data_IF_061053005647
#
_entry.id   IF_061053005647
#
_cell.length_a   1.000
_cell.length_b   1.000
_cell.length_c   1.000
_cell.angle_alpha   90.00
_cell.angle_beta   90.00
_cell.angle_gamma   90.00
#
_symmetry.space_group_name_H-M   'P 1'
#
loop_
_entity.id
_entity.type
_entity.pdbx_description
1 polymer ?
#
# COMPACT_ATOMS: atom_id res chain seq x y z
N UNK A 1 18.36 -8.53 13.51
CA UNK A 1 17.79 -7.45 12.12
C UNK A 1 16.32 -7.71 11.92
N UNK A 2 15.89 -9.29 12.35
CA UNK A 2 14.54 -9.28 12.48
C UNK A 2 13.52 -8.52 13.36
N UNK A 3 14.49 -7.76 14.81
CA UNK A 3 13.90 -7.54 15.76
C UNK A 3 13.12 -6.48 15.80
N UNK A 4 13.93 -5.25 14.80
CA UNK A 4 13.46 -3.96 14.15
C UNK A 4 11.98 -3.92 13.84
N UNK A 5 11.76 -5.08 12.64
CA UNK A 5 10.60 -4.80 11.60
C UNK A 5 9.63 -4.37 12.80
N UNK A 6 9.49 -5.39 13.53
CA UNK A 6 8.07 -5.13 14.31
C UNK A 6 7.45 -3.52 14.86
N UNK A 7 8.31 -2.98 15.24
CA UNK A 7 8.52 -1.46 15.44
C UNK A 7 8.53 -0.75 14.76
N UNK A 8 8.94 -0.51 13.08
CA UNK A 8 8.82 0.17 12.04
C UNK A 8 7.52 0.71 11.32
N UNK A 9 6.11 -0.18 11.78
CA UNK A 9 4.71 0.32 10.99
C UNK A 9 4.00 -0.07 12.39
N UNK A 10 4.03 0.43 13.80
CA UNK A 10 3.23 0.73 14.80
C UNK A 10 2.67 2.28 14.54
N UNK A 11 1.33 1.33 14.73
CA UNK A 11 0.56 2.62 15.10
C UNK A 11 -0.69 2.19 16.25
N UNK A 12 -2.09 3.03 16.33
CA UNK A 12 -2.92 3.10 17.07
C UNK A 12 -4.59 3.13 16.14
N UNK A 13 -4.36 3.50 14.54
CA UNK A 13 -5.31 3.70 13.71
C UNK A 13 -5.74 2.24 13.27
N UNK A 14 -7.23 2.08 13.52
CA UNK A 14 -7.86 0.84 12.66
C UNK A 14 -7.69 1.21 11.02
N UNK A 15 -7.02 0.29 10.44
CA UNK A 15 -6.80 0.14 8.90
C UNK A 15 -7.59 -1.04 8.28
N UNK A 16 -7.92 -0.82 7.12
CA UNK A 16 -8.67 -1.65 6.12
C UNK A 16 -7.70 -2.27 5.88
N UNK A 17 -6.41 -2.35 5.30
CA UNK A 17 -5.69 -3.16 4.51
C UNK A 17 -6.00 -3.19 3.42
N UNK A 18 -6.89 -3.00 2.78
CA UNK A 18 -7.48 -3.62 1.62
C UNK A 18 -8.55 -2.80 1.01
N UNK A 19 -8.13 -1.45 0.78
CA UNK A 19 -8.86 -0.66 0.67
C UNK A 19 -8.83 -0.19 -1.57
N UNK A 20 -9.41 -1.91 -1.82
CA UNK A 20 -9.54 -1.81 -3.51
C UNK A 20 -10.78 -1.03 -3.82
N UNK A 21 -10.83 -0.76 -4.56
CA UNK A 21 -12.32 -0.22 -5.94
C UNK A 21 -13.06 -0.92 -5.43
N UNK A 22 -13.37 -1.97 -5.86
CA UNK A 22 -14.11 -2.78 -5.54
C UNK A 22 -14.79 -2.59 -3.65
N UNK A 23 -14.10 -2.42 -3.01
CA UNK A 23 -14.35 -1.75 -1.58
C UNK A 23 -13.99 -0.98 -1.09
N UNK A 24 -14.64 -0.08 -1.85
CA UNK A 24 -15.12 2.07 -1.96
C UNK A 24 -16.37 1.90 -2.90
N UNK A 25 -17.59 2.21 -2.09
CA UNK A 25 -18.53 2.71 -2.34
C UNK A 25 -18.64 3.78 -2.09
N UNK A 26 -19.47 4.74 -3.43
CA UNK A 26 -19.54 6.43 -3.06
C UNK A 26 -20.96 6.57 -3.51
N UNK A 27 -21.45 6.98 -2.15
CA UNK A 27 -22.71 7.14 -2.45
C UNK A 27 -23.12 8.49 -3.55
N UNK A 28 -24.59 8.77 -3.88
CA UNK A 28 -24.77 9.56 -4.29
C UNK A 28 -24.56 11.17 -3.79
N UNK A 29 -24.58 11.17 -2.49
CA UNK A 29 -24.12 12.49 -1.78
C UNK A 29 -21.96 12.37 -2.03
N UNK A 30 -21.66 11.79 -2.05
CA UNK A 30 -20.14 11.47 -2.26
C UNK A 30 -19.24 11.36 -1.16
N UNK A 31 -20.23 10.58 0.01
CA UNK A 31 -19.56 9.77 0.64
C UNK A 31 -18.88 8.45 0.52
N UNK A 32 -17.55 8.08 1.10
CA UNK A 32 -17.13 7.15 0.70
C UNK A 32 -17.66 6.10 1.50
N UNK A 33 -17.55 4.83 1.38
CA UNK A 33 -17.93 3.50 2.43
C UNK A 33 -16.92 2.27 1.88
N UNK A 34 -16.22 2.32 3.08
CA UNK A 34 -15.31 1.56 3.19
C UNK A 34 -15.90 -0.04 3.46
N UNK A 35 -16.43 -1.57 2.53
CA UNK A 35 -16.83 -2.74 2.94
C UNK A 35 -15.38 -3.23 2.92
N UNK A 36 -16.07 -5.24 3.40
CA UNK A 36 -14.96 -5.97 3.32
C UNK A 36 -14.00 -6.09 4.16
N UNK A 37 -13.92 -5.88 5.32
CA UNK A 37 -12.58 -5.43 6.21
C UNK A 37 -12.54 -6.88 7.03
N UNK A 38 -12.10 -7.52 6.25
CA UNK A 38 -12.09 -9.18 6.13
C UNK A 38 -10.17 -8.73 6.56
N UNK A 39 -9.72 -8.00 6.34
CA UNK A 39 -8.07 -7.70 6.67
C UNK A 39 -8.21 -6.70 7.63
N UNK A 40 -9.01 -5.97 8.30
CA UNK A 40 -8.95 -4.89 8.90
C UNK A 40 -7.50 -5.02 10.02
N UNK A 41 -6.69 -4.19 10.60
CA UNK A 41 -6.18 -4.86 11.56
C UNK A 41 -5.26 -2.88 12.20
N UNK A 42 -4.67 -3.68 13.19
CA UNK A 42 -4.10 -2.07 13.67
C UNK A 42 -2.76 -1.55 13.15
N UNK A 43 -2.60 -0.46 13.15
CA UNK A 43 -1.14 0.60 12.12
C UNK A 43 -0.82 1.65 12.11
N UNK A 44 -0.49 2.31 11.15
CA UNK A 44 -0.99 3.64 11.17
C UNK A 44 -1.47 4.56 10.36
N UNK A 45 -2.02 5.57 10.50
CA UNK A 45 -3.22 6.19 9.86
C UNK A 45 -2.65 6.66 8.24
N UNK A 46 -1.63 6.22 8.07
CA UNK A 46 -0.73 6.53 6.53
C UNK A 46 -1.05 5.09 5.69
N UNK A 47 -1.51 4.21 6.63
CA UNK A 47 -0.97 3.35 6.10
C UNK A 47 -1.99 2.58 4.78
N UNK A 48 -3.22 2.79 4.95
CA UNK A 48 -4.42 2.78 3.90
C UNK A 48 -3.90 3.81 2.67
N UNK A 49 -4.12 4.63 2.82
CA UNK A 49 -3.25 5.58 1.57
C UNK A 49 -1.92 4.58 0.91
N UNK A 50 -1.18 4.47 1.52
CA UNK A 50 -0.49 3.57 0.88
C UNK A 50 -1.15 2.42 -0.02
N UNK A 51 -1.46 1.58 0.75
CA UNK A 51 -2.59 0.56 -0.01
C UNK A 51 -3.32 1.03 -0.64
N UNK A 52 -4.20 1.89 -0.64
CA UNK A 52 -4.55 2.72 -2.18
C UNK A 52 -4.09 2.93 -3.12
N UNK A 53 -2.95 3.82 -2.74
CA UNK A 53 -1.76 4.49 -3.92
C UNK A 53 -1.08 3.12 -4.64
N UNK A 54 -0.93 2.28 -4.36
CA UNK A 54 -0.63 0.62 -5.12
C UNK A 54 -1.50 0.17 -5.61
N UNK A 55 -2.55 0.75 -5.62
CA UNK A 55 -3.93 0.05 -6.88
C UNK A 55 -3.78 0.65 -8.32
N UNK A 56 -4.17 -0.74 -9.12
CA UNK A 56 -3.58 -0.71 -10.51
C UNK A 56 -4.81 0.43 -11.08
N UNK A 57 -5.83 0.65 -10.35
CA UNK A 57 -6.77 1.73 -11.17
C UNK A 57 -6.12 3.00 -10.94
N UNK A 58 -5.79 3.46 -10.48
CA UNK A 58 -4.62 4.78 -10.47
C UNK A 58 -4.43 5.20 -11.64
N UNK A 59 -3.87 4.30 -12.20
CA UNK A 59 -3.18 4.59 -13.87
C UNK A 59 -1.47 5.40 -13.06
N UNK A 60 -1.22 6.09 -14.25
CA UNK A 60 0.29 6.93 -14.31
C UNK A 60 0.75 7.69 -13.14
N UNK A 61 -0.06 7.86 -12.08
CA UNK A 61 0.27 9.21 -11.18
C UNK A 61 1.10 8.83 -10.32
N UNK A 62 1.89 9.42 -9.79
CA UNK A 62 2.95 9.29 -8.84
C UNK A 62 2.84 9.22 -7.62
N UNK A 63 2.58 8.05 -6.80
CA UNK A 63 2.38 7.72 -5.40
C UNK A 63 2.47 8.99 -4.39
N UNK A 64 4.02 8.88 -5.05
CA UNK A 64 4.90 9.86 -3.74
C UNK A 64 4.36 11.33 -3.98
N UNK A 65 4.03 12.34 -4.49
CA UNK A 65 3.93 13.15 -4.92
C UNK A 65 2.17 13.27 -4.06
N UNK A 66 1.51 12.68 -4.51
CA UNK A 66 0.19 12.73 -3.48
C UNK A 66 0.28 11.69 -2.08
N UNK A 67 0.93 11.41 -1.75
CA UNK A 67 1.47 10.87 -0.68
C UNK A 67 1.77 12.13 0.40
N UNK A 68 3.19 12.57 -0.01
CA UNK A 68 3.67 13.51 0.66
C UNK A 68 2.62 14.82 0.41
N UNK A 69 1.88 14.99 -0.29
CA UNK A 69 0.80 16.44 -0.16
C UNK A 69 -0.44 15.97 0.49
N UNK A 70 -0.83 14.80 0.62
CA UNK A 70 -1.86 14.65 1.59
C UNK A 70 -1.58 14.60 3.27
N UNK A 71 -2.28 15.26 4.31
CA UNK A 71 -2.65 15.91 5.48
C UNK A 71 -1.49 13.69 6.27
N UNK A 72 -1.83 13.47 6.14
CA UNK A 72 -1.66 11.75 7.23
C UNK A 72 -0.30 11.52 6.35
N UNK A 73 0.01 11.74 5.08
CA UNK A 73 1.42 11.20 4.21
C UNK A 73 2.33 12.15 4.81
N UNK A 74 2.16 13.44 4.62
CA UNK A 74 3.04 14.51 5.48
C UNK A 74 3.18 14.07 6.54
N UNK A 75 2.46 13.94 7.48
CA UNK A 75 3.02 13.41 8.86
C UNK A 75 3.55 12.14 9.33
N UNK A 76 4.34 11.33 7.76
CA UNK A 76 4.54 10.09 8.02
C UNK A 76 6.17 10.56 8.31
N UNK A 77 6.78 9.43 9.02
CA UNK A 77 7.99 9.34 8.72
C UNK A 77 8.73 8.61 7.94
N UNK A 78 9.37 8.95 7.25
CA UNK A 78 10.16 8.17 5.73
C UNK A 78 10.73 7.17 6.02
N UNK A 79 11.44 6.68 6.99
CA UNK A 79 11.78 5.53 7.06
C UNK A 79 10.73 4.35 7.82
N UNK A 80 9.87 4.81 8.17
CA UNK A 80 8.44 4.19 8.66
C UNK A 80 7.67 3.35 6.82
N UNK A 81 7.47 4.50 6.14
CA UNK A 81 7.20 3.93 5.35
C UNK A 81 8.12 3.74 4.00
N UNK A 82 8.86 3.89 4.21
CA UNK A 82 9.99 2.75 3.19
C UNK A 82 10.14 1.47 3.79
N UNK A 83 10.19 1.22 5.50
CA UNK A 83 9.55 -0.16 6.15
C UNK A 83 8.67 -0.85 5.62
N UNK A 84 7.62 -0.46 5.35
CA UNK A 84 6.03 -0.71 5.25
C UNK A 84 6.52 -1.21 3.85
N UNK A 85 6.69 -0.11 2.80
CA UNK A 85 6.74 -0.87 1.60
C UNK A 85 7.78 -1.81 0.85
N UNK A 86 8.71 -2.07 2.06
CA UNK A 86 9.48 -3.18 1.90
C UNK A 86 8.72 -4.49 2.28
N UNK A 87 8.25 -4.34 3.53
CA UNK A 87 7.75 -5.69 3.48
C UNK A 87 6.49 -5.82 3.07
N UNK A 88 5.74 -4.85 1.90
CA UNK A 88 4.51 -4.91 1.50
C UNK A 88 5.07 -5.50 0.06
N UNK A 89 6.61 -5.02 -0.19
CA UNK A 89 6.86 -5.54 -1.53
C UNK A 89 8.13 -7.03 -1.64
N UNK A 90 8.04 -7.37 -0.16
CA UNK A 90 8.02 -9.04 0.42
C UNK A 90 7.11 -9.58 0.23
N UNK A 91 5.77 -9.21 0.82
CA UNK A 91 4.95 -9.91 -0.05
C UNK A 91 4.01 -10.51 -0.73
N UNK A 92 4.63 -8.97 -1.56
CA UNK A 92 3.60 -9.06 -3.23
C UNK A 92 4.84 -10.21 -3.75
N UNK A 93 5.92 -10.14 -3.67
CA UNK A 93 7.13 -10.74 -4.34
C UNK A 93 6.74 -12.37 -3.79
N UNK A 94 6.34 -12.98 -2.60
CA UNK A 94 5.81 -14.13 -2.16
C UNK A 94 4.62 -14.35 -2.86
N UNK A 95 3.51 -13.81 -3.18
CA UNK A 95 2.68 -13.99 -3.24
C UNK A 95 1.87 -14.08 -5.14
N UNK A 96 3.09 -13.39 -6.00
CA UNK A 96 2.89 -13.51 -7.04
C UNK A 96 3.74 -14.64 -7.39
N UNK A 97 4.79 -15.38 -6.87
CA UNK A 97 5.01 -16.96 -7.15
C UNK A 97 4.03 -18.17 -6.93
N UNK A 98 3.01 -17.79 -6.36
CA UNK A 98 2.02 -18.70 -6.07
C UNK A 98 1.33 -19.05 -7.51
N UNK A 99 0.70 -19.80 -7.58
CA UNK A 99 -0.14 -20.50 -8.67
C UNK A 99 -1.44 -19.63 -8.42
N UNK A 100 -2.15 -18.82 -9.72
CA UNK A 100 -3.05 -18.18 -9.48
C UNK A 100 -4.32 -19.37 -9.16
N UNK A 101 -5.28 -18.84 -8.59
CA UNK A 101 -6.49 -19.60 -8.36
C UNK A 101 -7.25 -20.19 -9.74
N UNK A 102 -7.35 -21.43 -9.87
CA UNK A 102 -8.21 -21.67 -11.25
C UNK A 102 -9.61 -20.96 -11.25
N UNK A 103 -10.59 -20.61 -10.13
CA UNK A 103 -11.86 -19.89 -10.33
C UNK A 103 -11.24 -18.19 -10.64
N UNK A 104 -10.19 -18.22 -10.40
CA UNK A 104 -9.65 -16.62 -9.89
C UNK A 104 -8.05 -16.26 -10.56
N UNK A 105 -7.65 -16.48 -11.84
CA UNK A 105 -6.51 -16.35 -11.95
C UNK A 105 -6.05 -14.56 -12.11
N UNK A 106 -6.72 -13.97 -12.29
CA UNK A 106 -6.64 -12.35 -12.44
C UNK A 106 -5.98 -11.84 -10.86
N UNK A 107 -6.11 -12.25 -10.03
CA UNK A 107 -5.28 -12.69 -8.89
C UNK A 107 -4.21 -12.28 -9.02
N UNK A 108 -3.15 -13.34 -9.77
CA UNK A 108 -1.80 -12.95 -10.12
C UNK A 108 -1.22 -12.15 -10.83
N UNK A 109 -2.06 -11.62 -11.71
CA UNK A 109 -1.94 -10.49 -12.67
C UNK A 109 -1.76 -9.17 -11.53
N UNK A 110 -2.70 -9.09 -10.56
CA UNK A 110 -2.94 -8.19 -9.63
C UNK A 110 -1.92 -8.21 -8.65
N UNK A 111 -1.49 -9.12 -7.75
CA UNK A 111 -0.19 -9.76 -7.03
C UNK A 111 1.08 -8.91 -7.86
N UNK A 112 1.20 -9.34 -9.27
CA UNK A 112 2.21 -8.61 -10.00
C UNK A 112 2.27 -7.43 -10.63
N UNK A 113 1.27 -6.85 -10.58
CA UNK A 113 1.13 -5.92 -10.65
C UNK A 113 1.76 -4.61 -9.07
N UNK A 114 1.02 -4.75 -8.27
CA UNK A 114 1.15 -4.52 -6.94
C UNK A 114 2.92 -4.53 -6.42
N UNK A 115 3.47 -6.05 -6.95
CA UNK A 115 5.16 -6.12 -6.81
C UNK A 115 5.54 -4.89 -7.55
N UNK A 116 5.45 -4.94 -8.76
CA UNK A 116 6.03 -3.84 -9.46
C UNK A 116 5.41 -2.33 -9.10
N UNK A 117 4.51 -1.69 -8.86
CA UNK A 117 4.48 -0.35 -8.74
C UNK A 117 4.70 -0.20 -7.05
N UNK A 118 4.80 -1.75 -5.66
CA UNK A 118 5.55 -1.37 -4.39
C UNK A 118 7.51 -0.87 -4.83
N UNK A 119 7.67 -2.18 -5.82
CA UNK A 119 9.24 -1.65 -6.31
C UNK A 119 9.23 -0.72 -6.57
N UNK A 120 8.73 0.19 -7.81
CA UNK A 120 8.88 1.25 -8.44
C UNK A 120 8.53 2.33 -7.64
N UNK A 121 7.52 2.43 -6.39
CA UNK A 121 7.61 3.35 -5.58
C UNK A 121 8.73 3.80 -4.67
N UNK A 122 9.34 2.31 -4.12
CA UNK A 122 10.72 2.50 -3.36
C UNK A 122 12.15 2.94 -3.90
N UNK A 123 12.14 2.18 -4.92
CA UNK A 123 13.35 2.64 -5.99
C UNK A 123 13.15 4.33 -6.09
N UNK A 124 12.12 4.90 -6.31
CA UNK A 124 11.71 6.55 -6.42
C UNK A 124 12.60 7.04 -5.32
N UNK A 125 12.11 6.91 -4.13
CA UNK A 125 11.94 7.20 -2.44
C UNK A 125 13.48 7.45 -2.62
N UNK A 126 14.15 6.29 -2.70
CA UNK A 126 15.68 5.88 -2.75
C UNK A 126 16.70 6.68 -3.64
N UNK A 127 15.72 7.01 -4.19
CA UNK A 127 16.69 7.81 -6.01
C UNK A 127 16.74 8.99 -5.52
N UNK A 128 15.80 9.68 -5.32
CA UNK A 128 15.35 11.44 -4.40
C UNK A 128 16.24 11.38 -2.98
N UNK A 129 16.15 10.06 -2.43
CA UNK A 129 17.04 10.47 -1.16
C UNK A 129 18.95 10.29 -0.85
N UNK A 130 19.44 9.95 -1.92
CA UNK A 130 20.64 9.97 -2.17
C UNK A 130 20.97 11.13 -1.92
N UNK A 131 22.44 11.51 -0.92
CA UNK A 131 22.90 12.58 -1.05
C UNK A 131 24.30 12.38 -2.32
N UNK A 132 24.12 13.68 -2.85
CA UNK A 132 25.16 13.80 -3.67
C UNK A 132 26.19 13.37 -3.43
#
# INVERSE_FOLDING_TARGET
>A
MEAMWTELAVGDTLMHFDPRFDNILISPCGTAHLVDWRRACIGPAWGDLVCLLLQPDLGDVDPEEIFVGHPVGEAAEPEQVDAFLVALASYWTHTAFLPGLAHAPHLRDRREYSRRATIGWLQRRWTRNRPA
#
